data_IF_347580685076
#
_entry.id   IF_347580685076
#
_cell.length_a   1.000
_cell.length_b   1.000
_cell.length_c   1.000
_cell.angle_alpha   90.00
_cell.angle_beta   90.00
_cell.angle_gamma   90.00
#
_symmetry.space_group_name_H-M   'P 1'
#
loop_
_entity.id
_entity.type
_entity.pdbx_description
1 polymer ?
#
# COMPACT_ATOMS: atom_id res chain seq x y z
N UNK A 1 -17.94 11.93 8.30
CA UNK A 1 -17.47 10.80 8.25
C UNK A 1 -16.46 10.19 9.03
N UNK A 2 -16.44 9.17 9.52
CA UNK A 2 -15.25 8.85 10.66
C UNK A 2 -13.98 8.46 9.80
N UNK A 3 -12.99 8.64 10.21
CA UNK A 3 -11.64 7.78 8.98
C UNK A 3 -11.67 6.94 9.65
N UNK A 4 -11.23 5.40 8.64
CA UNK A 4 -11.70 4.34 8.69
C UNK A 4 -9.99 3.88 9.73
N UNK A 5 -10.58 2.71 11.16
CA UNK A 5 -9.55 2.37 11.68
C UNK A 5 -8.75 1.03 10.89
N UNK A 6 -7.98 1.65 10.20
CA UNK A 6 -6.79 0.66 9.14
C UNK A 6 -5.97 -0.15 9.58
N UNK A 7 -5.74 0.54 11.40
CA UNK A 7 -4.54 -0.05 12.25
C UNK A 7 -4.85 -1.14 12.84
N UNK A 8 -6.10 -1.40 13.32
CA UNK A 8 -7.16 -2.73 13.58
C UNK A 8 -7.09 -3.67 12.68
N UNK A 9 -7.27 -3.28 11.45
CA UNK A 9 -7.35 -4.16 9.91
C UNK A 9 -5.50 -4.58 9.88
N UNK A 10 -4.62 -3.95 9.64
CA UNK A 10 -3.50 -3.96 9.78
C UNK A 10 -3.21 -5.35 11.10
N UNK A 11 -4.03 -5.27 12.04
CA UNK A 11 -3.75 -5.84 13.48
C UNK A 11 -4.16 -7.47 12.90
N UNK A 12 -5.17 -7.83 12.18
CA UNK A 12 -5.93 -8.50 11.58
C UNK A 12 -5.55 -9.61 10.56
N UNK A 13 -4.75 -8.55 9.67
CA UNK A 13 -3.64 -9.11 8.86
C UNK A 13 -2.62 -10.02 9.13
N UNK A 14 -1.50 -9.57 10.26
CA UNK A 14 -0.55 -9.64 10.75
C UNK A 14 -1.07 -11.17 11.84
N UNK A 15 -2.04 -11.33 12.62
CA UNK A 15 -2.42 -12.87 12.78
C UNK A 15 -2.56 -13.70 12.22
N UNK A 16 -3.23 -13.49 10.69
CA UNK A 16 -3.31 -14.50 9.59
C UNK A 16 -2.00 -14.59 8.72
N UNK A 17 -1.00 -13.69 8.70
CA UNK A 17 -0.05 -13.78 7.86
C UNK A 17 1.31 -13.72 8.53
N UNK A 18 0.86 -13.67 9.82
CA UNK A 18 2.79 -14.10 10.63
C UNK A 18 1.61 -14.87 11.99
N UNK A 19 1.36 -15.78 12.17
CA UNK A 19 0.47 -16.19 13.51
C UNK A 19 1.57 -16.65 14.34
N UNK A 20 3.18 -16.82 13.64
CA UNK A 20 4.35 -17.42 14.01
C UNK A 20 4.94 -16.44 14.35
N UNK A 21 5.09 -15.28 14.35
CA UNK A 21 5.91 -13.95 14.55
C UNK A 21 5.45 -13.32 15.82
N UNK A 22 6.41 -14.11 17.05
CA UNK A 22 6.36 -13.63 18.17
C UNK A 22 7.40 -11.61 18.32
N UNK A 23 6.59 -10.75 18.89
CA UNK A 23 7.39 -9.67 19.02
C UNK A 23 8.49 -9.55 19.28
N UNK A 24 9.87 -9.87 18.37
CA UNK A 24 11.22 -9.78 18.42
C UNK A 24 11.48 -8.55 19.15
N UNK A 25 11.63 -8.44 20.82
CA UNK A 25 12.10 -7.25 21.45
C UNK A 25 14.01 -6.43 20.62
N UNK A 26 14.52 -7.18 20.41
CA UNK A 26 15.72 -6.46 19.99
C UNK A 26 15.51 -5.96 18.11
N UNK A 27 14.06 -6.35 18.08
CA UNK A 27 13.49 -5.39 16.27
C UNK A 27 13.33 -4.14 16.38
N UNK A 28 13.38 -2.99 16.01
CA UNK A 28 12.25 -1.95 16.17
C UNK A 28 10.85 -1.90 15.51
N UNK A 29 10.95 -3.08 14.49
CA UNK A 29 9.87 -3.18 14.00
C UNK A 29 9.10 -4.46 13.68
N UNK A 30 8.36 -5.26 13.06
CA UNK A 30 7.89 -6.20 13.12
C UNK A 30 8.63 -6.58 11.75
N UNK A 31 8.53 -8.40 11.30
CA UNK A 31 9.13 -8.96 10.49
C UNK A 31 8.16 -9.10 9.19
N UNK A 32 8.42 -8.05 8.27
CA UNK A 32 7.53 -8.22 7.44
C UNK A 32 6.20 -7.53 7.03
N UNK A 33 6.52 -6.10 6.47
CA UNK A 33 5.71 -4.50 6.37
C UNK A 33 4.42 -5.22 5.93
N UNK A 34 3.11 -4.32 6.87
CA UNK A 34 1.75 -4.49 6.03
C UNK A 34 1.02 -3.13 5.80
N UNK A 35 0.58 -3.21 4.79
CA UNK A 35 -0.02 -1.64 4.05
C UNK A 35 -1.75 -2.31 4.22
N UNK A 36 -2.28 -1.56 4.34
CA UNK A 36 -3.76 -1.28 4.14
C UNK A 36 -4.92 -0.34 3.10
N UNK A 37 -5.26 -0.45 2.29
CA UNK A 37 -5.66 0.41 1.59
C UNK A 37 -7.34 0.75 1.97
N UNK A 38 -7.81 1.60 2.04
CA UNK A 38 -9.51 1.17 1.88
C UNK A 38 -9.82 2.87 0.87
N UNK A 39 -10.67 2.69 0.07
CA UNK A 39 -10.88 3.92 -0.85
C UNK A 39 -12.58 4.12 -0.43
N UNK A 40 -12.84 5.00 -0.76
CA UNK A 40 -13.92 5.77 -0.37
C UNK A 40 -14.45 6.75 -1.65
N UNK A 41 -15.74 6.39 -2.28
CA UNK A 41 -15.64 7.15 -3.80
C UNK A 41 -16.86 8.37 -3.34
N UNK A 42 -17.11 9.03 -3.99
CA UNK A 42 -18.37 10.37 -4.25
C UNK A 42 -19.27 9.38 -4.53
N UNK A 43 -19.44 8.61 -4.97
CA UNK A 43 -20.51 7.91 -5.50
C UNK A 43 -21.51 6.60 -4.35
N UNK A 44 -20.40 6.64 -3.50
CA UNK A 44 -20.95 6.29 -2.08
C UNK A 44 -20.69 4.93 -2.29
N UNK A 45 -19.98 4.45 -3.45
CA UNK A 45 -18.87 2.85 -3.26
C UNK A 45 -17.58 3.17 -2.07
N UNK A 46 -17.13 2.17 -1.22
CA UNK A 46 -16.14 1.70 -0.67
C UNK A 46 -15.48 0.87 -0.63
N UNK A 47 -14.21 0.62 -0.78
CA UNK A 47 -14.04 -1.02 -0.60
C UNK A 47 -12.10 -0.99 -0.36
N UNK A 48 -11.49 -1.83 0.28
CA UNK A 48 -10.25 -1.79 0.92
C UNK A 48 -9.70 -3.12 0.62
N UNK A 49 -8.73 -2.93 0.84
CA UNK A 49 -7.54 -4.33 0.55
C UNK A 49 -5.90 -4.22 1.43
N UNK A 50 -5.30 -5.27 2.00
CA UNK A 50 -3.69 -5.26 2.34
C UNK A 50 -3.10 -6.06 1.49
N UNK A 51 -2.14 -5.87 1.78
CA UNK A 51 -1.05 -6.56 1.38
C UNK A 51 0.19 -6.54 2.70
N UNK A 52 0.75 -7.79 2.23
CA UNK A 52 2.75 -7.66 2.84
C UNK A 52 3.25 -8.05 2.04
N UNK A 53 4.53 -7.44 2.93
CA UNK A 53 6.01 -7.37 2.55
C UNK A 53 6.31 -8.78 1.70
N UNK A 54 6.16 -9.95 2.02
CA UNK A 54 6.01 -11.49 1.68
C UNK A 54 5.08 -12.04 0.37
N UNK A 55 5.49 -13.14 -0.01
CA UNK A 55 5.17 -14.19 -0.87
C UNK A 55 3.75 -14.29 -0.99
N UNK A 56 3.52 -14.85 0.08
CA UNK A 56 1.60 -14.85 0.60
C UNK A 56 1.46 -13.50 1.08
N UNK A 57 0.85 -12.77 0.99
CA UNK A 57 0.27 -11.72 0.73
C UNK A 57 -1.43 -11.47 0.44
N UNK A 58 -2.02 -10.80 0.75
CA UNK A 58 -3.70 -11.20 0.20
C UNK A 58 -3.91 -9.87 -0.85
N UNK A 59 -3.09 -8.86 -1.46
CA UNK A 59 -2.60 -8.44 -2.46
C UNK A 59 -1.68 -9.52 -3.43
N UNK A 60 -2.04 -9.66 -4.60
CA UNK A 60 -1.08 -10.60 -4.92
C UNK A 60 0.13 -9.40 -5.82
N UNK A 61 1.41 -9.90 -6.23
CA UNK A 61 2.66 -9.45 -6.82
C UNK A 61 2.09 -8.88 -8.05
N UNK A 62 2.03 -7.49 -8.04
CA UNK A 62 1.45 -7.01 -9.72
C UNK A 62 2.45 -7.03 -10.48
N UNK A 63 2.59 -6.83 -11.63
CA UNK A 63 3.94 -6.81 -12.89
C UNK A 63 3.65 -5.13 -12.94
N UNK A 64 5.06 -5.22 -13.29
CA UNK A 64 5.74 -3.66 -13.35
C UNK A 64 5.09 -2.85 -14.72
N UNK A 65 4.87 -1.77 -14.77
CA UNK A 65 4.44 -1.14 -15.51
C UNK A 65 4.95 -1.27 -16.78
N UNK A 66 6.34 -1.44 -16.99
CA UNK A 66 7.24 -1.85 -18.26
C UNK A 66 6.50 -3.00 -18.92
N UNK A 67 5.94 -3.86 -18.15
CA UNK A 67 5.43 -5.25 -18.66
C UNK A 67 3.67 -5.24 -18.48
N UNK A 68 3.46 -4.34 -18.58
CA UNK A 68 1.86 -4.17 -18.48
C UNK A 68 0.80 -4.03 -17.17
N UNK A 69 1.65 -3.63 -16.32
CA UNK A 69 0.79 -3.43 -15.26
C UNK A 69 1.07 -1.75 -14.76
N UNK A 70 0.01 -1.50 -13.61
CA UNK A 70 0.24 -0.38 -13.33
C UNK A 70 1.19 0.78 -13.02
N UNK A 71 1.92 0.01 -12.50
CA UNK A 71 2.84 1.44 -11.45
C UNK A 71 4.39 0.86 -11.93
N UNK A 72 5.26 1.81 -12.01
CA UNK A 72 6.54 1.16 -12.16
C UNK A 72 7.07 0.56 -10.60
N UNK A 73 7.99 -0.30 -10.03
CA UNK A 73 8.86 -0.15 -8.61
C UNK A 73 10.06 0.48 -9.08
N UNK A 74 10.87 1.24 -8.03
CA UNK A 74 11.92 1.76 -8.47
C UNK A 74 13.12 1.06 -7.36
N UNK A 75 14.41 1.46 -7.03
CA UNK A 75 15.16 0.90 -6.78
C UNK A 75 15.29 2.34 -5.33
N UNK A 76 15.09 1.17 -4.12
CA UNK A 76 15.56 2.30 -2.84
C UNK A 76 16.75 2.52 -2.31
N UNK A 77 17.44 4.14 -2.12
CA UNK A 77 18.30 4.44 -2.22
C UNK A 77 18.86 4.21 -1.18
N UNK A 78 18.21 3.46 0.05
CA UNK A 78 18.82 3.19 1.24
C UNK A 78 18.94 1.86 1.33
N UNK A 79 18.09 0.42 1.26
CA UNK A 79 18.22 -0.63 0.73
C UNK A 79 18.70 -1.42 -0.31
N UNK A 80 19.03 -0.40 -1.60
CA UNK A 80 19.60 -0.51 -2.93
C UNK A 80 18.72 -1.96 -3.59
N UNK A 81 17.82 -2.32 -3.01
CA UNK A 81 16.67 -3.15 -3.94
C UNK A 81 15.64 -2.53 -4.39
N UNK A 82 15.57 -3.28 -5.31
CA UNK A 82 14.17 -2.91 -6.20
C UNK A 82 13.10 -3.35 -5.11
N UNK A 83 11.78 -2.05 -4.82
CA UNK A 83 10.70 -2.15 -3.90
C UNK A 83 9.53 -3.33 -4.87
N UNK A 84 9.99 -4.05 -5.90
CA UNK A 84 8.44 -4.67 -6.21
C UNK A 84 7.89 -5.74 -5.41
N UNK A 85 8.29 -6.14 -4.19
CA UNK A 85 7.87 -7.17 -2.98
C UNK A 85 7.15 -6.13 -2.31
N UNK A 86 7.35 -5.14 -2.31
CA UNK A 86 6.58 -4.21 -1.38
C UNK A 86 5.12 -3.60 -1.01
N UNK A 87 4.91 -3.89 0.32
CA UNK A 87 3.17 -3.92 0.71
C UNK A 87 2.43 -2.43 -0.18
N UNK A 88 2.83 -2.00 0.05
CA UNK A 88 2.74 -0.47 -0.27
C UNK A 88 2.41 -0.58 -1.97
N UNK A 89 3.45 -0.86 -2.62
CA UNK A 89 3.70 -1.59 -4.32
C UNK A 89 2.18 -2.68 -4.85
N UNK A 90 2.09 -3.51 -3.91
CA UNK A 90 1.14 -4.40 -4.02
C UNK A 90 -0.56 -3.67 -3.88
N UNK A 91 -0.59 -3.32 -2.72
CA UNK A 91 -1.82 -2.67 -2.59
C UNK A 91 -2.42 -1.51 -3.35
N UNK A 92 -1.46 -1.15 -3.62
CA UNK A 92 -1.17 0.24 -4.38
C UNK A 92 -2.08 -0.21 -6.13
N UNK A 93 -1.07 -0.98 -6.63
CA UNK A 93 -1.59 -1.72 -7.45
C UNK A 93 -2.61 -2.67 -7.61
N UNK A 94 -2.93 -3.23 -7.02
CA UNK A 94 -4.27 -3.74 -7.19
C UNK A 94 -5.82 -3.35 -6.63
N UNK A 95 -5.51 -1.80 -5.81
CA UNK A 95 -6.48 -1.31 -5.78
C UNK A 95 -6.55 0.12 -7.08
N UNK A 96 -5.71 0.26 -7.70
CA UNK A 96 -5.57 0.54 -8.95
C UNK A 96 -6.25 0.12 -10.22
N UNK A 97 -5.78 -1.28 -10.16
CA UNK A 97 -6.70 -2.64 -11.05
C UNK A 97 -8.05 -2.28 -10.70
N UNK A 98 -8.49 -2.36 -9.65
CA UNK A 98 -9.94 -2.47 -9.16
C UNK A 98 -10.30 -0.88 -9.83
N UNK A 99 -10.52 -0.12 -9.27
CA UNK A 99 -10.31 1.25 -10.03
C UNK A 99 -11.05 1.39 -11.35
N UNK A 100 -9.69 0.58 -12.50
CA UNK A 100 -9.97 0.27 -13.67
C UNK A 100 -11.05 -0.05 -14.07
N UNK A 101 -11.03 -1.18 -13.68
CA UNK A 101 -12.15 -2.22 -13.69
C UNK A 101 -13.51 -1.47 -13.31
N UNK A 102 -13.76 -0.96 -12.86
CA UNK A 102 -15.02 -0.37 -12.62
C UNK A 102 -15.47 0.77 -13.13
N UNK A 103 -14.56 1.86 -13.44
CA UNK A 103 -14.74 3.28 -14.25
C UNK A 103 -14.53 3.20 -15.39
N UNK A 104 -13.78 2.16 -15.97
CA UNK A 104 -13.25 2.33 -17.32
C UNK A 104 -11.81 3.05 -17.43
N UNK A 105 -10.97 3.13 -18.59
CA UNK A 105 -9.56 3.55 -18.50
C UNK A 105 -10.32 5.18 -19.45
N UNK A 106 -11.27 4.87 -19.84
CA UNK A 106 -11.08 6.20 -20.54
C UNK A 106 -12.08 7.29 -20.73
N UNK A 107 -12.63 7.51 -19.24
CA UNK A 107 -13.53 8.65 -19.56
C UNK A 107 -14.10 9.10 -18.10
N UNK A 108 -13.93 8.23 -17.20
CA UNK A 108 -13.99 8.76 -15.43
C UNK A 108 -13.62 8.73 -14.58
N UNK A 109 -13.55 10.38 -14.72
CA UNK A 109 -12.68 11.28 -13.29
C UNK A 109 -12.64 10.32 -11.91
N UNK A 110 -12.14 9.60 -11.58
CA UNK A 110 -13.04 8.69 -10.22
C UNK A 110 -12.78 9.68 -9.60
N UNK A 111 -13.57 10.15 -8.53
CA UNK A 111 -13.49 10.92 -7.19
C UNK A 111 -13.50 10.52 -5.93
N UNK A 112 -12.60 10.96 -5.00
CA UNK A 112 -12.76 10.11 -3.78
C UNK A 112 -11.47 10.86 -2.65
N UNK A 113 -11.46 9.55 -1.62
CA UNK A 113 -10.64 9.46 -0.33
C UNK A 113 -9.69 7.91 -0.76
N UNK A 114 -8.57 8.02 -0.48
CA UNK A 114 -7.87 7.00 -0.49
C UNK A 114 -7.17 7.25 0.96
N UNK A 115 -7.12 5.90 1.81
CA UNK A 115 -6.99 5.84 3.10
C UNK A 115 -5.92 5.18 3.02
N UNK A 116 -4.48 5.25 3.33
CA UNK A 116 -3.32 4.02 3.05
C UNK A 116 -2.38 4.47 4.65
N UNK A 117 -3.16 2.81 5.86
CA UNK A 117 -1.65 2.76 6.23
C UNK A 117 -0.94 1.94 6.09
N UNK A 118 0.15 2.03 6.22
CA UNK A 118 1.31 1.02 6.14
C UNK A 118 2.20 1.03 7.72
N UNK A 119 2.73 0.16 8.48
CA UNK A 119 3.65 -0.36 9.15
C UNK A 119 4.43 0.80 9.43
N UNK A 120 5.22 0.34 8.25
CA UNK A 120 6.60 1.19 8.21
C UNK A 120 6.20 2.66 7.28
N UNK A 121 7.25 3.84 7.70
CA UNK A 121 6.46 4.86 6.71
C UNK A 121 7.10 4.60 5.39
N UNK A 122 6.35 5.00 4.15
CA UNK A 122 6.92 3.99 3.13
C UNK A 122 8.24 4.88 2.65
N UNK A 123 8.90 4.33 2.06
CA UNK A 123 10.44 4.23 1.66
C UNK A 123 10.42 5.45 0.16
N UNK A 124 11.69 6.00 -0.34
CA UNK A 124 11.61 6.71 -1.32
C UNK A 124 10.79 6.05 -2.72
N UNK A 125 11.51 4.79 -3.11
CA UNK A 125 10.59 4.07 -3.90
C UNK A 125 9.18 3.97 -3.87
N UNK A 126 8.32 3.62 -2.37
CA UNK A 126 7.42 3.59 -2.68
C UNK A 126 6.79 4.56 -2.80
N UNK A 127 7.39 6.14 -2.51
CA UNK A 127 6.66 7.52 -2.39
C UNK A 127 6.54 7.62 -3.65
N UNK A 128 7.48 7.12 -4.80
CA UNK A 128 7.58 7.02 -6.26
C UNK A 128 6.51 6.07 -6.84
N UNK A 129 6.03 5.01 -6.01
CA UNK A 129 4.75 4.49 -6.07
C UNK A 129 3.09 4.68 -6.25
N UNK A 130 3.15 5.88 -4.81
CA UNK A 130 2.04 6.84 -4.51
C UNK A 130 1.82 7.46 -5.42
N UNK A 131 3.19 8.82 -5.98
CA UNK A 131 2.95 10.27 -6.78
C UNK A 131 2.47 9.23 -7.92
N UNK A 132 3.21 8.05 -8.69
CA UNK A 132 2.20 7.51 -9.44
C UNK A 132 0.91 7.22 -9.78
N UNK A 133 0.47 6.92 -8.77
CA UNK A 133 -0.85 6.35 -8.22
C UNK A 133 -1.79 7.76 -8.42
N UNK A 134 -1.56 8.80 -7.47
CA UNK A 134 -2.10 10.49 -7.77
C UNK A 134 -1.72 10.73 -9.34
N UNK A 135 -0.90 10.69 -10.16
CA UNK A 135 -0.98 11.15 -11.25
C UNK A 135 -2.18 10.46 -12.40
N UNK A 136 -2.52 8.97 -11.54
CA UNK A 136 -3.56 7.97 -12.62
C UNK A 136 -4.81 8.48 -12.25
N UNK A 137 -4.68 8.62 -10.69
CA UNK A 137 -5.87 9.27 -10.47
C UNK A 137 -5.52 10.24 -9.41
N UNK A 138 -6.01 11.52 -10.20
CA UNK A 138 -5.79 12.99 -9.70
C UNK A 138 -6.70 13.59 -8.65
N UNK A 139 -7.87 12.82 -8.88
CA UNK A 139 -9.61 13.13 -7.91
C UNK A 139 -9.93 12.01 -6.79
N UNK A 140 -8.94 11.58 -6.75
CA UNK A 140 -8.67 10.38 -5.32
C UNK A 140 -7.26 11.13 -4.44
N UNK A 141 -7.50 11.75 -3.50
CA UNK A 141 -7.06 12.27 -2.48
C UNK A 141 -6.23 11.32 -1.91
N UNK A 142 -5.22 11.33 -1.42
CA UNK A 142 -4.49 10.31 -0.98
C UNK A 142 -4.19 10.36 0.84
N UNK A 143 -4.87 10.58 1.88
CA UNK A 143 -4.21 10.07 3.40
C UNK A 143 -3.49 9.04 3.82
N UNK A 144 -2.52 9.00 4.18
CA UNK A 144 -1.27 8.66 4.76
C UNK A 144 -0.88 8.46 5.78
N UNK A 145 -0.68 7.41 6.87
CA UNK A 145 -0.56 7.24 7.96
C UNK A 145 0.48 5.64 8.46
N UNK A 146 1.34 6.35 9.31
CA UNK A 146 2.30 5.07 9.94
C UNK A 146 2.55 5.18 11.20
N UNK A 147 3.32 3.47 11.71
CA UNK A 147 3.67 3.15 13.01
C UNK A 147 5.05 3.61 13.39
N UNK A 148 6.01 2.86 12.19
CA UNK A 148 7.35 2.75 12.66
C UNK A 148 7.92 3.84 11.49
N UNK A 149 9.52 4.38 11.79
CA UNK A 149 9.92 5.06 10.60
C UNK A 149 10.47 4.31 9.34
N UNK A 150 11.11 5.37 8.59
CA UNK A 150 12.01 4.39 8.10
C UNK A 150 13.06 5.88 7.15
N UNK A 151 14.34 5.31 6.91
CA UNK A 151 14.96 4.58 7.44
C UNK A 151 14.78 4.26 8.92
N UNK A 152 15.25 3.21 9.54
CA UNK A 152 14.85 3.19 11.26
C UNK A 152 15.63 3.86 11.94
N UNK A 153 15.58 4.62 12.89
CA UNK A 153 16.33 5.95 13.48
C UNK A 153 17.77 4.98 14.13
N UNK A 154 18.83 5.22 13.68
CA UNK A 154 19.92 5.05 14.40
C UNK A 154 20.14 5.33 15.69
N UNK A 155 20.06 4.42 16.57
CA UNK A 155 20.57 4.38 18.06
C UNK A 155 21.84 4.93 18.25
#
# INVERSE_FOLDING_TARGET
MEEPDLISDAANIREIYFPEISPNPNRPFPKGNIAIVEVRLEDGKAFGMGATSRANSPAPLPEPKSRGGNFEPAVDSHSKRIMDTDAEYKVLSAIAETLEFIYNKDNNRVRGQLYLYTERKPCESCQGVINQFEQRFPEIKITISWTYPYPPSSN
#
